data_IF_680371841687
#
_entry.id   IF_680371841687
#
_cell.length_a   1.000
_cell.length_b   1.000
_cell.length_c   1.000
_cell.angle_alpha   90.00
_cell.angle_beta   90.00
_cell.angle_gamma   90.00
#
_symmetry.space_group_name_H-M   'P 1'
#
loop_
_entity.id
_entity.type
_entity.pdbx_description
1 polymer ?
#
# COMPACT_ATOMS: atom_id res chain seq x y z
N UNK A 1 12.91 12.66 9.28
CA UNK A 1 11.83 12.74 7.76
C UNK A 1 10.62 13.65 8.62
N UNK A 2 10.24 14.62 7.24
CA UNK A 2 9.36 15.46 7.33
C UNK A 2 7.89 14.74 7.13
N UNK A 3 7.12 14.15 8.57
CA UNK A 3 5.70 13.77 8.18
C UNK A 3 5.02 14.47 7.83
N UNK A 4 4.89 13.69 6.41
CA UNK A 4 3.91 14.18 5.73
C UNK A 4 2.44 13.91 6.09
N UNK A 5 1.78 14.88 6.89
CA UNK A 5 -0.03 14.57 7.12
C UNK A 5 -0.22 13.54 6.15
N UNK A 6 0.44 12.65 5.06
CA UNK A 6 -0.78 12.35 3.90
C UNK A 6 -1.42 10.95 4.58
N UNK A 7 -2.18 11.27 4.28
CA UNK A 7 -3.11 9.68 3.86
C UNK A 7 -3.33 8.80 2.85
N UNK A 8 -2.40 7.51 3.02
CA UNK A 8 -3.00 7.05 1.92
C UNK A 8 -4.44 6.81 1.31
N UNK A 9 -4.61 7.20 0.12
CA UNK A 9 -5.80 7.06 -0.49
C UNK A 9 -6.25 5.31 -0.71
N UNK A 10 -7.13 5.27 -1.39
CA UNK A 10 -7.62 3.86 -2.11
C UNK A 10 -6.81 3.21 -3.30
N UNK A 11 -6.78 4.39 -3.93
CA UNK A 11 -5.48 3.84 -4.77
C UNK A 11 -4.07 3.63 -4.76
N UNK A 12 -3.85 4.56 -3.85
CA UNK A 12 -2.79 4.39 -2.94
C UNK A 12 -2.40 3.04 -2.43
N UNK A 13 -3.17 2.45 -1.59
CA UNK A 13 -3.73 1.04 -0.95
C UNK A 13 -3.53 -0.18 -2.10
N UNK A 14 -4.27 -0.15 -3.21
CA UNK A 14 -3.84 -0.69 -3.97
C UNK A 14 -2.61 -1.18 -4.90
N UNK A 15 -2.16 0.03 -4.69
CA UNK A 15 -0.61 0.08 -5.15
C UNK A 15 0.41 -0.84 -4.27
N UNK A 16 0.03 0.03 -2.93
CA UNK A 16 0.53 -0.85 -1.68
C UNK A 16 1.03 -2.53 -1.76
N UNK A 17 0.05 -3.16 -2.52
CA UNK A 17 -0.75 -4.27 -2.79
C UNK A 17 0.78 -4.84 -3.73
N UNK A 18 0.31 -4.35 -5.08
CA UNK A 18 0.89 -4.44 -6.19
C UNK A 18 2.40 -4.70 -5.73
N UNK A 19 3.17 -3.38 -5.39
CA UNK A 19 4.01 -3.33 -4.97
C UNK A 19 5.17 -4.64 -3.58
N UNK A 20 4.11 -4.67 -2.81
CA UNK A 20 4.44 -6.11 -2.39
C UNK A 20 4.02 -7.62 -2.61
N UNK A 21 3.21 -7.47 -3.83
CA UNK A 21 3.48 -9.06 -4.40
C UNK A 21 4.77 -8.65 -5.27
N UNK A 22 5.11 -7.74 -6.06
CA UNK A 22 6.19 -7.57 -7.07
C UNK A 22 7.79 -7.72 -5.78
N UNK A 23 7.49 -7.99 -4.91
CA UNK A 23 8.53 -8.37 -3.92
C UNK A 23 9.08 -7.15 -3.10
N UNK A 24 8.57 -5.63 -3.18
CA UNK A 24 9.56 -4.77 -2.38
C UNK A 24 8.75 -4.33 -0.59
N UNK A 25 9.61 -4.38 -0.20
CA UNK A 25 9.45 -4.25 1.13
C UNK A 25 8.60 -3.34 1.88
N UNK A 26 8.54 -3.45 2.97
CA UNK A 26 7.33 -2.34 3.43
C UNK A 26 8.23 -0.71 3.64
N UNK A 27 9.22 -0.71 4.39
CA UNK A 27 10.02 0.83 4.13
C UNK A 27 10.30 1.03 3.02
N UNK A 28 10.29 0.42 1.57
CA UNK A 28 10.78 0.62 0.83
C UNK A 28 9.52 1.78 -0.17
N UNK A 29 8.33 0.55 -0.20
CA UNK A 29 7.21 1.19 0.00
C UNK A 29 6.92 2.35 0.61
N UNK A 30 6.98 2.43 2.13
CA UNK A 30 6.94 3.38 2.69
C UNK A 30 7.32 4.63 2.25
N UNK A 31 8.65 5.02 2.12
CA UNK A 31 9.54 5.39 1.23
C UNK A 31 8.94 6.14 0.17
N UNK A 32 8.00 5.31 -0.84
CA UNK A 32 7.65 5.94 -1.98
C UNK A 32 6.68 6.78 -1.96
N UNK A 33 5.45 6.53 -0.59
CA UNK A 33 4.23 6.89 -0.60
C UNK A 33 4.63 8.18 0.49
N UNK A 34 5.57 8.31 1.16
CA UNK A 34 5.53 9.50 2.15
C UNK A 34 5.33 9.14 3.65
N UNK A 35 4.97 8.08 3.32
CA UNK A 35 4.27 7.41 5.20
C UNK A 35 5.37 6.34 6.09
N UNK A 36 4.67 6.54 7.27
CA UNK A 36 5.86 5.40 8.08
C UNK A 36 5.18 3.83 7.75
N UNK A 37 6.19 3.18 7.92
CA UNK A 37 6.09 1.74 7.56
C UNK A 37 4.51 0.88 8.22
N UNK A 38 4.52 1.94 8.99
CA UNK A 38 3.16 1.06 10.30
C UNK A 38 2.15 1.16 9.36
N UNK A 39 1.98 2.62 8.47
CA UNK A 39 1.23 3.03 7.71
C UNK A 39 1.10 1.77 6.87
N UNK A 40 1.65 1.39 6.02
CA UNK A 40 1.91 -0.18 4.84
C UNK A 40 1.68 -0.90 5.85
N UNK A 41 1.90 -1.52 6.92
CA UNK A 41 1.67 -2.53 7.81
C UNK A 41 0.00 -2.95 7.86
N UNK A 42 -0.65 -1.94 8.17
CA UNK A 42 -2.19 -1.58 8.70
C UNK A 42 -2.85 -1.78 6.91
N UNK A 43 -2.57 -1.50 5.83
CA UNK A 43 -2.93 -1.82 4.80
C UNK A 43 -2.84 -3.22 4.25
N UNK A 44 -1.70 -3.86 4.31
CA UNK A 44 -1.24 -5.11 4.07
C UNK A 44 -2.17 -6.16 5.30
N UNK A 45 -2.66 -5.60 6.42
CA UNK A 45 -3.23 -6.67 7.04
C UNK A 45 -4.84 -6.16 7.44
N UNK A 46 -5.30 -5.57 6.01
CA UNK A 46 -6.89 -5.27 5.64
C UNK A 46 -7.19 -3.82 6.59
N UNK A 47 -6.24 -3.82 7.47
CA UNK A 47 -6.65 -2.64 8.60
C UNK A 47 -7.07 -1.65 7.76
N UNK A 48 -6.87 -0.78 6.76
CA UNK A 48 -6.79 0.26 6.57
C UNK A 48 -7.27 -0.40 4.97
N UNK A 49 -8.07 0.41 4.21
CA UNK A 49 -8.76 0.23 3.17
C UNK A 49 -9.09 -1.07 2.87
N UNK A 50 -9.94 -1.52 3.84
CA UNK A 50 -10.45 -3.20 3.34
C UNK A 50 -11.10 -2.96 1.91
N UNK A 51 -10.76 -4.50 1.62
CA UNK A 51 -10.95 -4.49 -0.08
C UNK A 51 -9.95 -4.16 -1.11
N UNK A 52 -9.21 -3.11 -0.91
CA UNK A 52 -7.68 -2.66 -1.68
C UNK A 52 -6.99 -4.41 -2.22
N UNK A 53 -6.90 -4.85 -1.28
CA UNK A 53 -6.23 -6.40 -1.48
C UNK A 53 -6.72 -7.00 -3.07
N UNK A 54 -8.35 -7.10 -2.88
CA UNK A 54 -9.50 -7.23 -3.87
C UNK A 54 -9.25 -6.81 -5.46
N UNK A 55 -9.02 -5.33 -5.67
CA UNK A 55 -9.19 -4.63 -6.02
C UNK A 55 -7.76 -5.06 -6.49
N UNK A 56 -6.82 -4.83 -5.87
CA UNK A 56 -5.03 -5.32 -6.63
C UNK A 56 -5.18 -6.55 -7.41
N UNK A 57 -5.69 -7.70 -6.71
CA UNK A 57 -5.62 -9.09 -7.44
C UNK A 57 -6.32 -8.58 -8.72
N UNK A 58 -7.76 -7.86 -9.11
CA UNK A 58 -8.83 -7.80 -9.81
C UNK A 58 -7.65 -6.91 -11.17
N UNK A 59 -7.03 -6.10 -10.71
CA UNK A 59 -5.84 -5.04 -11.73
C UNK A 59 -4.62 -6.01 -12.14
N UNK A 60 -4.12 -6.71 -11.79
CA UNK A 60 -2.96 -7.77 -12.29
C UNK A 60 -3.53 -9.03 -12.57
N UNK A 61 -4.56 -9.76 -12.16
CA UNK A 61 -4.95 -10.45 -13.37
C UNK A 61 -5.58 -9.62 -14.53
N UNK A 62 -5.84 -8.68 -14.83
CA UNK A 62 -6.15 -8.26 -16.36
C UNK A 62 -4.83 -7.95 -17.07
N UNK A 63 -3.84 -8.16 -16.68
CA UNK A 63 -2.39 -8.09 -17.61
C UNK A 63 -1.79 -8.99 -17.82
#
# INVERSE_FOLDING_TARGET
MKHTNYRLTLDDAVQVWLHSWNGEYQHEIAFRFGVNQGRVNEVLKGKRHPGSEQIAREKRDLH
#
